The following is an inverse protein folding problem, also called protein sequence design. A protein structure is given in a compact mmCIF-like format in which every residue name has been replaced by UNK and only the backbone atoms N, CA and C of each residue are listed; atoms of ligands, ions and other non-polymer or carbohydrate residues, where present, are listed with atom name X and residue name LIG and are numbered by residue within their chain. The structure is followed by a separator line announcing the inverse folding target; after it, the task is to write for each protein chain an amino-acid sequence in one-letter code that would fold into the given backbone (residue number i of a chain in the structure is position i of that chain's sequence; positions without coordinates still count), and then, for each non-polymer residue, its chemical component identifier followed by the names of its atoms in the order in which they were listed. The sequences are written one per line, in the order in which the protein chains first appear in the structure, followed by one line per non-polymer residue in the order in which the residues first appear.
data_IF_171014016368
#
_entry.id   IF_171014016368
#
_cell.length_a   1.000
_cell.length_b   1.000
_cell.length_c   1.000
_cell.angle_alpha   90.00
_cell.angle_beta   90.00
_cell.angle_gamma   90.00
#
_symmetry.space_group_name_H-M   'P 1'
#
loop_
_entity.id
_entity.type
_entity.pdbx_description
1 polymer ?
#
# COMPACT_ATOMS: atom_id res chain seq x y z
N UNK A 1 -6.54 19.05 0.47
CA UNK A 1 -6.38 17.52 0.79
C UNK A 1 -6.21 17.27 2.24
N UNK A 2 -6.62 16.35 2.80
CA UNK A 2 -5.87 15.26 4.01
C UNK A 2 -4.69 14.42 3.29
N UNK A 3 -3.71 14.91 4.58
CA UNK A 3 -2.35 13.97 4.30
C UNK A 3 -2.63 12.57 5.30
N UNK A 4 -2.20 11.42 4.62
CA UNK A 4 -2.69 10.58 5.64
C UNK A 4 -1.02 9.76 5.77
N UNK A 5 -0.34 8.96 6.58
CA UNK A 5 0.18 7.63 6.60
C UNK A 5 -0.49 6.03 6.92
N UNK A 6 0.02 5.58 6.39
CA UNK A 6 -1.08 4.02 6.43
C UNK A 6 0.28 3.25 6.41
N UNK A 7 0.23 2.54 7.64
CA UNK A 7 1.08 1.16 7.95
C UNK A 7 0.45 -0.08 7.71
N UNK A 8 0.49 -1.07 7.18
CA UNK A 8 -0.07 -2.43 7.84
C UNK A 8 1.13 -4.00 7.84
N UNK A 9 1.07 -4.32 8.24
CA UNK A 9 1.34 -5.42 8.78
C UNK A 9 0.59 -6.71 8.13
N UNK A 10 1.11 -7.61 7.41
CA UNK A 10 1.05 -8.53 6.47
C UNK A 10 1.65 -10.05 7.07
N UNK A 11 0.94 -11.31 7.08
CA UNK A 11 1.40 -12.53 7.83
C UNK A 11 2.28 -13.10 6.60
N UNK A 12 3.04 -13.58 7.57
CA UNK A 12 4.41 -14.21 6.42
C UNK A 12 4.31 -15.01 5.45
N UNK A 13 2.92 -15.90 5.43
CA UNK A 13 2.85 -16.60 4.11
C UNK A 13 2.18 -15.91 3.37
N UNK A 14 1.63 -14.66 3.62
CA UNK A 14 0.91 -13.99 2.45
C UNK A 14 1.99 -12.50 1.85
N UNK A 15 3.52 -13.14 1.96
CA UNK A 15 4.31 -12.52 1.58
C UNK A 15 4.25 -11.83 0.36
N UNK A 16 4.48 -13.12 -0.43
CA UNK A 16 3.89 -13.17 -2.09
C UNK A 16 2.95 -12.26 -2.57
N UNK A 17 1.52 -11.92 -1.69
CA UNK A 17 0.47 -10.88 -2.10
C UNK A 17 0.68 -9.77 -2.19
N UNK A 18 1.74 -9.10 -1.60
CA UNK A 18 2.08 -7.76 -1.16
C UNK A 18 2.19 -7.03 -2.34
N UNK A 19 3.21 -7.12 -2.83
CA UNK A 19 3.30 -6.03 -4.39
C UNK A 19 1.74 -6.21 -5.20
N UNK A 20 0.71 -7.26 -5.46
CA UNK A 20 -0.72 -7.19 -6.09
C UNK A 20 -1.81 -6.32 -4.99
N UNK A 21 -1.36 -6.40 -3.28
CA UNK A 21 -2.06 -5.81 -2.70
C UNK A 21 -2.08 -4.22 -2.69
N UNK A 22 -0.40 -4.06 -3.27
CA UNK A 22 -0.19 -2.25 -3.00
C UNK A 22 -0.26 -1.56 -4.53
N UNK A 23 -0.69 -2.63 -5.11
CA UNK A 23 -0.91 -1.61 -7.03
C UNK A 23 -2.67 -1.75 -6.86
N UNK A 24 -3.19 -2.34 -6.56
CA UNK A 24 -4.99 -2.98 -6.31
C UNK A 24 -5.16 -1.33 -5.21
N UNK A 25 -4.48 -1.41 -4.35
CA UNK A 25 -4.84 -0.28 -3.24
C UNK A 25 -4.55 1.21 -3.82
N UNK A 26 -3.18 0.96 -4.77
CA UNK A 26 -3.02 2.61 -5.19
C UNK A 26 -4.21 2.79 -6.22
N UNK A 27 -4.42 2.03 -7.11
CA UNK A 27 -5.58 1.93 -8.18
C UNK A 27 -6.67 2.72 -7.66
N UNK A 28 -7.12 2.45 -6.45
CA UNK A 28 -8.66 2.49 -5.62
C UNK A 28 -7.85 4.36 -5.05
N UNK A 29 -6.77 4.28 -4.73
CA UNK A 29 -6.47 6.25 -4.37
C UNK A 29 -6.41 6.98 -5.42
N UNK A 30 -5.86 6.61 -6.27
CA UNK A 30 -5.88 6.85 -7.97
C UNK A 30 -7.05 7.29 -8.34
N UNK A 31 -8.16 6.48 -8.63
CA UNK A 31 -9.34 6.57 -9.01
C UNK A 31 -10.34 7.09 -8.58
N UNK A 32 -10.12 7.03 -7.28
CA UNK A 32 -11.07 8.39 -6.53
C UNK A 32 -9.94 9.96 -6.14
N UNK A 33 -9.01 10.57 -7.39
CA UNK A 33 -8.48 11.21 -7.55
C UNK A 33 -7.62 11.92 -6.53
N UNK A 34 -7.00 10.85 -5.66
CA UNK A 34 -6.17 11.00 -4.57
C UNK A 34 -4.69 10.99 -5.69
N UNK A 35 -3.70 11.16 -4.80
CA UNK A 35 -2.23 11.37 -4.71
C UNK A 35 -1.78 10.74 -4.05
N UNK A 36 -0.45 9.69 -4.41
CA UNK A 36 0.35 8.81 -3.59
C UNK A 36 1.28 9.66 -3.50
N UNK A 37 2.20 9.66 -2.20
CA UNK A 37 3.32 10.76 -2.42
C UNK A 37 4.61 9.99 -2.17
N UNK A 38 4.41 8.69 -1.14
CA UNK A 38 5.13 7.66 -1.19
C UNK A 38 4.41 6.05 -0.86
N UNK A 39 5.58 5.24 -1.18
CA UNK A 39 5.17 3.99 -1.15
C UNK A 39 6.68 3.54 -0.77
N UNK A 40 6.64 2.46 0.54
CA UNK A 40 7.48 1.67 1.13
C UNK A 40 7.31 0.40 1.61
N UNK A 41 8.13 -0.82 0.73
CA UNK A 41 8.03 -1.82 1.56
C UNK A 41 9.35 -2.21 2.35
N UNK A 42 8.63 -2.44 3.68
CA UNK A 42 9.96 -2.62 4.53
C UNK A 42 10.08 -4.27 4.64
N UNK A 43 9.26 -5.14 3.83
CA UNK A 43 9.66 -6.26 3.64
C UNK A 43 9.72 -7.25 5.35
N UNK A 44 9.76 -8.52 5.37
CA UNK A 44 10.47 -9.12 6.52
C UNK A 44 10.93 -8.84 7.32
N UNK A 45 10.27 -8.28 8.92
CA UNK A 45 10.98 -7.61 10.35
C UNK A 45 10.81 -7.89 11.12
#
# INVERSE_FOLDING_TARGET
MRHYEIVFLVHPDQSEQVPGMIERYSNTITQGGGKIHRVEDWGRR
#
